data_IF_398398455701
#
_entry.id   IF_398398455701
#
_cell.length_a   1.000
_cell.length_b   1.000
_cell.length_c   1.000
_cell.angle_alpha   90.00
_cell.angle_beta   90.00
_cell.angle_gamma   90.00
#
_symmetry.space_group_name_H-M   'P 1'
#
loop_
_entity.id
_entity.type
_entity.pdbx_description
1 polymer ?
#
# COMPACT_ATOMS: atom_id res chain seq x y z
N UNK A 1 4.03 6.97 -21.97
CA UNK A 1 5.37 5.63 -22.08
C UNK A 1 5.43 4.94 -20.55
N UNK A 2 4.62 4.11 -20.43
CA UNK A 2 5.13 3.57 -19.08
C UNK A 2 5.59 2.06 -19.56
N UNK A 3 6.26 1.33 -19.32
CA UNK A 3 6.51 -0.23 -19.91
C UNK A 3 5.07 -1.07 -18.29
N UNK A 4 4.41 -0.71 -18.14
CA UNK A 4 3.32 -1.63 -18.38
C UNK A 4 3.72 -3.18 -18.75
N UNK A 5 4.48 -4.21 -18.08
CA UNK A 5 4.48 -5.60 -19.06
C UNK A 5 3.03 -5.97 -18.82
N UNK A 6 2.70 -5.95 -19.79
CA UNK A 6 1.48 -6.63 -20.49
C UNK A 6 0.76 -7.36 -19.65
N UNK A 7 -0.27 -6.57 -19.15
CA UNK A 7 -1.88 -7.26 -19.16
C UNK A 7 -2.11 -6.04 -19.68
N UNK A 8 -2.36 -5.80 -20.82
CA UNK A 8 -3.82 -4.95 -21.57
C UNK A 8 -5.12 -5.39 -20.98
N UNK A 9 -5.91 -4.30 -19.53
CA UNK A 9 -6.78 -4.79 -18.68
C UNK A 9 -7.97 -4.58 -20.20
N UNK A 10 -7.69 -4.96 -20.95
CA UNK A 10 -9.13 -5.38 -21.93
C UNK A 10 -9.25 -7.14 -22.54
N UNK A 11 -9.98 -7.33 -20.91
CA UNK A 11 -10.93 -8.45 -21.59
C UNK A 11 -10.35 -10.17 -21.78
N UNK A 12 -9.33 -10.10 -22.14
CA UNK A 12 -8.34 -11.16 -22.24
C UNK A 12 -6.97 -11.32 -21.40
N UNK A 13 -6.46 -12.68 -20.89
CA UNK A 13 -5.12 -13.02 -21.11
C UNK A 13 -4.87 -13.22 -22.70
N UNK A 14 -4.33 -12.32 -23.22
CA UNK A 14 -4.15 -12.69 -24.21
C UNK A 14 -2.25 -12.89 -24.23
N UNK A 15 -1.93 -13.66 -24.00
CA UNK A 15 -0.11 -14.26 -24.00
C UNK A 15 0.42 -14.18 -25.20
N UNK A 16 0.93 -12.54 -25.46
CA UNK A 16 1.14 -12.06 -26.50
C UNK A 16 3.04 -12.32 -26.35
N UNK A 17 3.01 -12.92 -27.30
CA UNK A 17 4.14 -14.17 -27.10
C UNK A 17 5.19 -14.08 -25.37
N UNK A 18 6.12 -14.75 -25.67
CA UNK A 18 6.88 -14.53 -24.24
C UNK A 18 7.64 -13.52 -24.10
N UNK A 19 7.76 -12.33 -23.17
CA UNK A 19 8.60 -11.25 -23.02
C UNK A 19 10.28 -11.88 -22.99
N UNK A 20 11.17 -11.12 -23.80
CA UNK A 20 12.83 -11.14 -23.54
C UNK A 20 12.89 -11.13 -22.08
N UNK A 21 13.36 -12.44 -21.46
CA UNK A 21 14.69 -12.37 -20.29
C UNK A 21 14.63 -11.06 -19.85
N UNK A 22 15.49 -10.51 -20.74
CA UNK A 22 15.67 -8.90 -20.14
C UNK A 22 14.76 -7.81 -19.32
N UNK A 23 13.66 -7.89 -20.21
CA UNK A 23 12.75 -6.85 -20.08
C UNK A 23 11.79 -7.53 -18.65
N UNK A 24 11.64 -9.10 -18.59
CA UNK A 24 11.20 -9.60 -16.95
C UNK A 24 12.18 -9.26 -16.10
N UNK A 25 13.44 -9.61 -16.22
CA UNK A 25 14.55 -9.09 -15.06
C UNK A 25 14.21 -7.65 -14.66
N UNK A 26 14.26 -7.00 -15.43
CA UNK A 26 14.04 -5.34 -15.73
C UNK A 26 12.94 -5.25 -14.90
N UNK A 27 11.77 -5.78 -15.01
CA UNK A 27 10.20 -5.36 -14.47
C UNK A 27 10.33 -5.64 -12.96
N UNK A 28 10.80 -6.99 -12.58
CA UNK A 28 11.05 -7.75 -10.91
C UNK A 28 12.00 -6.66 -10.58
N UNK A 29 12.82 -6.60 -10.83
CA UNK A 29 14.35 -5.70 -10.45
C UNK A 29 13.47 -4.18 -9.67
N UNK A 30 12.94 -3.87 -10.82
CA UNK A 30 12.15 -1.97 -11.01
C UNK A 30 10.64 -2.39 -10.29
N UNK A 31 10.35 -3.90 -9.76
CA UNK A 31 9.23 -3.60 -9.36
C UNK A 31 7.68 -3.36 -10.42
N UNK A 32 8.13 -3.16 -11.55
CA UNK A 32 6.89 -2.98 -12.94
C UNK A 32 6.36 -4.41 -13.04
N UNK A 33 6.44 -5.35 -12.86
CA UNK A 33 6.09 -6.74 -13.40
C UNK A 33 4.39 -6.78 -12.67
N UNK A 34 4.43 -6.19 -11.35
CA UNK A 34 2.93 -5.94 -10.53
C UNK A 34 2.49 -4.79 -10.43
N UNK A 35 1.40 -4.47 -9.82
CA UNK A 35 1.46 -2.65 -9.47
C UNK A 35 1.27 -2.51 -8.17
N UNK A 36 1.89 -4.03 -7.29
CA UNK A 36 1.98 -3.61 -5.68
C UNK A 36 3.61 -4.05 -5.86
N UNK A 37 4.19 -4.79 -6.41
CA UNK A 37 5.85 -5.28 -6.88
C UNK A 37 6.74 -3.96 -5.91
N UNK A 38 6.45 -2.89 -6.43
CA UNK A 38 7.11 -1.75 -6.09
C UNK A 38 7.52 -1.84 -4.60
N UNK A 39 6.98 -2.46 -3.90
CA UNK A 39 7.05 -2.25 -2.44
C UNK A 39 8.13 -3.29 -1.91
N UNK A 40 8.00 -4.18 -2.87
CA UNK A 40 9.51 -5.04 -2.61
C UNK A 40 10.72 -4.45 -2.82
N UNK A 41 10.67 -3.66 -3.91
CA UNK A 41 12.18 -2.82 -4.17
C UNK A 41 11.99 -2.04 -3.02
N UNK A 42 10.92 -1.46 -2.79
CA UNK A 42 11.49 -0.23 -1.48
C UNK A 42 11.81 -0.95 -0.34
N UNK A 43 11.29 -2.26 0.35
CA UNK A 43 11.62 -3.11 1.33
C UNK A 43 12.69 -3.42 1.26
N UNK A 44 13.54 -4.16 0.23
CA UNK A 44 14.70 -4.65 -0.08
C UNK A 44 15.78 -3.63 0.41
N UNK A 45 15.63 -2.68 -0.26
CA UNK A 45 16.34 -1.24 0.04
C UNK A 45 16.12 -0.61 1.70
N UNK A 46 15.48 -0.91 2.21
CA UNK A 46 14.94 -0.39 3.84
C UNK A 46 15.78 -1.26 4.42
N UNK A 47 15.50 -2.64 4.28
CA UNK A 47 16.27 -4.06 5.13
C UNK A 47 17.96 -3.91 4.67
N UNK A 48 18.18 -3.35 4.01
CA UNK A 48 20.10 -3.29 3.13
C UNK A 48 20.83 -2.55 4.14
N UNK A 49 19.41 -0.99 4.32
CA UNK A 49 20.17 -0.31 4.96
C UNK A 49 20.01 -0.11 6.46
N UNK A 50 19.03 -1.13 6.95
CA UNK A 50 18.88 -1.38 8.02
C UNK A 50 19.45 -1.07 9.39
N UNK A 51 20.95 -1.82 9.45
CA UNK A 51 21.90 -2.04 10.18
C UNK A 51 22.42 -0.22 10.18
N UNK A 52 22.47 0.78 9.47
CA UNK A 52 22.50 2.33 9.50
C UNK A 52 22.19 2.65 9.90
N UNK A 53 20.32 2.58 9.80
CA UNK A 53 19.04 2.89 10.34
C UNK A 53 19.02 2.76 11.54
N UNK A 54 18.89 1.78 12.24
CA UNK A 54 18.77 1.06 13.50
C UNK A 54 19.77 2.24 14.39
N UNK A 55 21.01 1.88 14.09
CA UNK A 55 21.82 2.87 14.45
C UNK A 55 22.05 4.66 14.61
N UNK A 56 21.26 4.91 13.01
CA UNK A 56 21.23 6.16 13.44
C UNK A 56 19.92 6.48 14.12
N UNK A 57 19.16 5.68 14.56
CA UNK A 57 17.73 5.41 15.52
C UNK A 57 18.25 5.47 17.09
N UNK A 58 18.75 4.59 17.24
CA UNK A 58 19.90 4.64 18.38
C UNK A 58 20.52 5.74 19.37
N UNK A 59 21.11 6.34 18.01
CA UNK A 59 21.47 7.94 18.92
C UNK A 59 20.37 8.58 19.24
N UNK A 60 19.74 8.82 17.98
CA UNK A 60 18.36 9.87 18.72
C UNK A 60 17.51 9.50 19.78
N UNK A 61 17.25 7.85 20.23
CA UNK A 61 16.33 7.17 20.68
C UNK A 61 17.17 7.36 22.44
N UNK A 62 18.59 7.20 22.81
CA UNK A 62 19.27 7.48 23.58
C UNK A 62 19.45 9.09 24.59
N UNK A 63 19.56 9.70 23.31
CA UNK A 63 19.70 11.58 23.69
C UNK A 63 18.17 12.04 23.71
N UNK A 64 17.03 11.02 24.27
CA UNK A 64 15.73 11.43 23.86
C UNK A 64 14.99 12.49 23.16
N UNK A 65 15.62 12.62 21.76
CA UNK A 65 15.18 13.20 20.44
C UNK A 65 14.71 12.49 19.66
N UNK A 66 14.02 11.17 19.66
CA UNK A 66 13.65 10.16 18.86
C UNK A 66 12.01 10.62 18.52
N UNK A 67 11.24 11.52 18.96
CA UNK A 67 10.22 12.41 18.33
C UNK A 67 10.95 13.40 17.44
N UNK A 68 11.53 13.90 17.85
CA UNK A 68 12.03 14.97 16.38
C UNK A 68 12.83 14.20 15.44
N UNK A 69 13.54 13.30 15.38
CA UNK A 69 13.92 12.29 14.02
C UNK A 69 12.57 12.19 13.62
N UNK A 70 11.49 11.58 14.40
CA UNK A 70 10.50 11.20 13.60
C UNK A 70 10.01 12.32 12.82
N UNK A 71 9.61 14.12 13.37
CA UNK A 71 9.27 14.64 12.79
C UNK A 71 9.73 14.85 11.86
N UNK A 72 11.29 14.86 11.77
CA UNK A 72 12.07 15.47 10.49
C UNK A 72 12.11 14.13 9.84
N UNK A 73 11.27 13.09 10.18
CA UNK A 73 11.66 12.07 8.81
C UNK A 73 10.43 12.47 8.10
N UNK A 74 9.33 12.58 9.05
CA UNK A 74 8.24 13.32 8.41
C UNK A 74 8.35 14.26 7.13
N UNK A 75 8.80 15.25 8.01
CA UNK A 75 8.57 16.38 6.52
C UNK A 75 9.72 15.75 5.44
N UNK A 76 11.10 15.13 5.52
CA UNK A 76 11.64 14.54 4.72
C UNK A 76 11.66 13.77 3.62
N UNK A 77 10.08 12.83 3.95
CA UNK A 77 8.90 11.89 3.02
C UNK A 77 8.57 12.73 2.77
N UNK A 78 7.90 13.68 3.11
CA UNK A 78 6.69 14.32 2.59
C UNK A 78 7.10 15.43 1.23
N UNK A 79 8.26 15.87 1.78
CA UNK A 79 9.40 16.45 0.55
C UNK A 79 10.10 15.82 -0.54
N UNK A 80 10.32 14.87 0.18
CA UNK A 80 10.15 13.82 -1.37
C UNK A 80 9.44 13.63 -2.12
N UNK A 81 8.00 13.08 -1.54
CA UNK A 81 7.23 12.29 -2.25
C UNK A 81 6.71 13.92 -3.39
N UNK A 82 6.63 14.83 -2.62
CA UNK A 82 5.91 15.98 -3.45
C UNK A 82 7.09 16.72 -4.40
N UNK A 83 8.02 16.23 -4.85
CA UNK A 83 9.29 16.84 -5.04
C UNK A 83 9.41 15.25 -6.50
N UNK A 84 9.08 14.14 -5.75
CA UNK A 84 9.64 12.89 -7.19
C UNK A 84 7.76 12.99 -7.90
N UNK A 85 6.91 14.01 -7.34
CA UNK A 85 5.52 14.09 -8.52
C UNK A 85 5.71 15.38 -9.47
N UNK A 86 6.30 16.31 -8.12
CA UNK A 86 6.92 17.66 -9.12
C UNK A 86 7.77 17.09 -10.29
N UNK A 87 8.77 16.64 -9.91
CA UNK A 87 9.62 16.12 -10.55
C UNK A 87 8.89 15.23 -12.20
N UNK A 88 8.17 14.17 -11.46
CA UNK A 88 7.15 13.61 -12.59
C UNK A 88 6.41 14.43 -13.52
N UNK A 89 6.11 15.39 -13.56
CA UNK A 89 5.41 16.26 -14.01
C UNK A 89 6.30 16.83 -14.90
N UNK A 90 7.18 17.21 -15.20
CA UNK A 90 8.21 18.41 -15.06
C UNK A 90 9.24 17.57 -16.28
N UNK A 91 9.76 16.27 -16.26
CA UNK A 91 10.52 15.47 -16.40
C UNK A 91 10.36 14.16 -16.87
N UNK A 92 8.90 13.91 -16.82
CA UNK A 92 8.38 13.03 -17.21
C UNK A 92 7.99 11.33 -16.40
N UNK A 93 6.84 11.14 -16.35
CA UNK A 93 6.63 9.44 -15.47
C UNK A 93 7.73 8.72 -14.87
N UNK A 94 8.40 8.39 -15.51
CA UNK A 94 9.25 7.66 -15.58
C UNK A 94 10.47 7.53 -14.18
N UNK A 95 10.58 9.08 -13.67
CA UNK A 95 11.20 10.23 -12.43
C UNK A 95 10.23 10.24 -11.46
N UNK A 96 9.08 10.02 -11.74
CA UNK A 96 8.22 9.86 -10.56
C UNK A 96 8.09 8.05 -10.26
N UNK A 97 8.07 7.46 -11.41
CA UNK A 97 8.82 6.16 -10.71
C UNK A 97 8.98 5.84 -10.18
N UNK A 98 10.60 6.21 -10.05
CA UNK A 98 11.89 5.99 -9.73
C UNK A 98 12.23 6.49 -8.25
N UNK A 99 11.42 7.49 -8.36
CA UNK A 99 11.83 8.14 -6.80
C UNK A 99 10.74 8.11 -5.82
N UNK A 100 9.42 7.64 -6.29
CA UNK A 100 8.53 7.40 -5.39
C UNK A 100 9.12 5.92 -5.00
N UNK A 101 9.99 5.01 -5.42
CA UNK A 101 10.21 3.71 -5.22
C UNK A 101 11.75 3.81 -4.62
N UNK A 102 12.26 4.72 -4.34
CA UNK A 102 13.63 4.99 -3.70
C UNK A 102 12.76 5.13 -2.12
N UNK A 103 13.90 4.38 -1.23
CA UNK A 103 13.56 4.24 -0.26
C UNK A 103 13.70 5.63 0.94
N UNK A 104 13.93 6.73 0.65
CA UNK A 104 13.21 7.85 1.23
C UNK A 104 11.90 7.88 1.52
N UNK A 105 11.33 7.71 0.52
CA UNK A 105 9.57 8.20 -0.12
C UNK A 105 8.92 6.86 1.29
N UNK A 106 9.75 6.20 2.03
CA UNK A 106 9.07 5.16 2.97
C UNK A 106 9.72 5.17 4.55
N UNK A 107 10.74 5.95 4.71
CA UNK A 107 11.92 5.78 5.38
C UNK A 107 11.12 6.27 7.05
N UNK A 108 10.13 7.18 6.75
CA UNK A 108 9.65 7.63 7.92
C UNK A 108 8.69 6.18 8.51
N UNK A 109 7.66 5.96 8.23
CA UNK A 109 7.16 5.01 8.14
C UNK A 109 8.21 3.85 8.85
N UNK A 110 9.12 3.55 8.21
CA UNK A 110 9.81 2.48 8.67
C UNK A 110 10.50 2.76 9.98
N UNK A 111 11.28 4.07 10.53
CA UNK A 111 11.62 4.49 11.23
C UNK A 111 10.56 4.10 12.51
N UNK A 112 9.15 4.60 12.30
CA UNK A 112 8.04 4.96 13.19
C UNK A 112 7.95 3.43 13.57
N UNK A 113 8.14 2.27 12.56
CA UNK A 113 7.66 0.74 13.04
C UNK A 113 9.27 0.80 14.45
N UNK A 114 10.04 0.87 14.06
CA UNK A 114 10.90 0.81 15.00
C UNK A 114 10.74 1.37 16.19
N UNK A 115 10.11 2.60 16.31
CA UNK A 115 9.97 3.33 17.39
C UNK A 115 9.03 2.87 18.46
N UNK A 116 7.68 2.14 17.93
CA UNK A 116 6.58 1.71 18.00
C UNK A 116 6.76 0.51 18.88
N UNK A 117 7.83 -0.68 17.85
CA UNK A 117 8.11 -2.17 18.50
C UNK A 117 8.90 -1.31 20.10
N UNK A 118 10.00 -0.65 20.13
CA UNK A 118 10.86 -0.14 21.15
C UNK A 118 9.53 0.04 22.19
N UNK A 119 8.84 1.19 21.71
CA UNK A 119 7.87 1.51 22.77
C UNK A 119 6.20 1.31 22.93
N UNK A 120 6.41 -0.09 22.81
CA UNK A 120 4.77 -0.81 22.63
C UNK A 120 3.91 -1.05 23.90
N UNK A 121 4.44 -0.69 24.81
CA UNK A 121 3.88 -0.55 26.14
C UNK A 121 3.27 0.61 25.89
N UNK A 122 3.81 2.06 25.73
CA UNK A 122 3.34 3.49 26.03
C UNK A 122 2.41 3.26 24.83
N UNK A 123 2.81 2.98 23.54
CA UNK A 123 2.15 3.04 22.38
C UNK A 123 0.77 2.31 22.22
N UNK A 124 0.44 0.79 23.36
CA UNK A 124 -0.44 0.72 23.74
C UNK A 124 -1.41 1.32 24.34
N UNK A 125 -1.04 2.02 25.86
CA UNK A 125 -1.70 2.77 26.47
C UNK A 125 -1.92 4.42 25.95
N UNK A 126 -1.10 4.89 24.85
CA UNK A 126 -1.76 5.81 24.07
C UNK A 126 -2.88 5.77 23.38
N UNK A 127 -2.94 4.72 22.39
CA UNK A 127 -3.72 4.02 21.70
C UNK A 127 -5.70 3.91 22.52
N UNK A 128 -4.92 2.90 23.58
CA UNK A 128 -6.04 3.29 24.52
C UNK A 128 -6.96 4.65 24.94
N UNK A 129 -5.96 5.09 25.08
CA UNK A 129 -6.42 6.23 25.34
C UNK A 129 -7.70 7.32 24.83
N UNK A 130 -6.72 6.78 23.35
CA UNK A 130 -7.97 7.45 22.53
C UNK A 130 -9.30 7.71 22.32
N UNK A 131 -10.39 8.34 22.17
CA UNK A 131 -11.58 7.64 21.49
C UNK A 131 -11.81 7.40 20.28
N UNK A 132 -12.28 6.03 19.96
CA UNK A 132 -12.54 5.51 19.44
C UNK A 132 -13.72 6.03 18.09
N UNK A 133 -14.48 6.96 18.77
CA UNK A 133 -15.55 7.69 17.55
C UNK A 133 -14.59 8.96 16.92
N UNK A 134 -13.46 9.19 17.94
CA UNK A 134 -12.69 10.58 17.03
C UNK A 134 -11.84 10.01 16.18
N UNK A 135 -11.16 8.84 16.05
CA UNK A 135 -10.34 8.23 15.58
C UNK A 135 -11.22 7.76 14.31
N UNK A 136 -12.17 7.37 14.16
CA UNK A 136 -12.75 7.12 13.37
C UNK A 136 -13.33 7.97 12.35
N UNK A 137 -13.80 9.69 13.28
CA UNK A 137 -13.87 10.62 12.19
C UNK A 137 -12.85 11.07 11.62
N UNK A 138 -11.38 10.84 12.38
CA UNK A 138 -10.22 11.53 11.71
C UNK A 138 -9.82 10.47 10.13
N UNK A 139 -9.90 9.31 10.27
CA UNK A 139 -9.68 8.09 9.15
C UNK A 139 -10.69 8.66 8.51
N UNK A 140 -11.99 8.71 8.70
CA UNK A 140 -13.56 9.49 7.75
C UNK A 140 -13.33 10.52 7.20
N UNK A 141 -12.83 11.33 7.66
CA UNK A 141 -12.67 12.77 7.19
C UNK A 141 -11.09 12.58 6.63
N UNK A 142 -10.04 12.11 6.59
CA UNK A 142 -8.72 11.95 5.79
C UNK A 142 -9.13 11.28 4.48
N UNK A 143 -10.06 10.35 4.41
CA UNK A 143 -10.27 9.00 3.47
C UNK A 143 -11.07 9.91 2.48
N UNK A 144 -12.07 11.31 2.85
CA UNK A 144 -12.58 12.21 2.15
C UNK A 144 -12.13 12.86 1.38
N UNK A 145 -10.67 13.81 2.16
CA UNK A 145 -10.07 14.55 2.07
C UNK A 145 -9.13 13.82 0.40
N UNK A 146 -8.85 12.40 1.10
CA UNK A 146 -7.75 12.31 0.05
C UNK A 146 -8.71 11.45 -1.42
N UNK A 147 -9.79 10.85 -0.75
CA UNK A 147 -10.69 10.56 -2.11
C UNK A 147 -11.31 11.78 -3.26
N UNK A 148 -11.68 12.98 -2.45
CA UNK A 148 -11.62 13.91 -2.95
C UNK A 148 -10.76 13.97 -4.35
N UNK A 149 -9.31 14.47 -3.87
CA UNK A 149 -7.95 14.93 -4.05
C UNK A 149 -8.17 14.07 -6.20
N UNK A 150 -8.73 12.10 -5.55
CA UNK A 150 -8.66 11.73 -6.76
C UNK A 150 -9.76 12.01 -7.77
N UNK A 151 -11.01 12.40 -7.23
CA UNK A 151 -12.33 12.50 -7.64
C UNK A 151 -12.16 13.48 -8.65
N UNK A 152 -11.82 14.86 -7.96
CA UNK A 152 -11.72 16.05 -8.64
C UNK A 152 -11.15 16.03 -9.78
N UNK A 153 -10.07 15.25 -10.89
CA UNK A 153 -9.45 15.49 -11.75
C UNK A 153 -10.99 15.12 -12.98
N UNK A 154 -11.63 13.81 -12.58
CA UNK A 154 -12.91 13.16 -12.85
C UNK A 154 -13.80 13.92 -13.01
N UNK A 155 -14.21 14.90 -12.35
CA UNK A 155 -15.24 15.64 -12.27
C UNK A 155 -15.21 16.76 -13.18
N UNK A 156 -13.54 17.91 -13.18
CA UNK A 156 -13.50 18.60 -13.96
C UNK A 156 -12.85 18.54 -15.17
N UNK A 157 -12.44 17.41 -15.48
CA UNK A 157 -11.77 17.01 -16.93
C UNK A 157 -11.75 16.05 -17.84
N UNK A 158 -13.48 15.39 -16.79
CA UNK A 158 -14.12 14.20 -17.47
C UNK A 158 -13.13 13.01 -17.30
N UNK A 159 -11.90 13.28 -17.01
CA UNK A 159 -10.83 12.23 -17.09
C UNK A 159 -9.69 11.83 -16.47
N UNK A 160 -8.54 11.41 -15.89
CA UNK A 160 -7.90 11.07 -15.26
C UNK A 160 -6.65 11.78 -16.12
N UNK A 161 -6.51 11.54 -17.54
CA UNK A 161 -5.49 11.81 -18.40
C UNK A 161 -5.51 13.56 -18.88
N UNK A 162 -6.51 14.11 -18.47
CA UNK A 162 -6.69 15.42 -17.97
C UNK A 162 -5.70 16.18 -17.21
N UNK A 163 -5.15 15.69 -16.01
CA UNK A 163 -4.41 15.75 -15.05
C UNK A 163 -3.26 15.35 -14.63
N UNK A 164 -2.33 16.72 -14.61
CA UNK A 164 -1.06 16.85 -14.65
C UNK A 164 -0.65 16.44 -13.16
N UNK A 165 0.74 15.17 -13.09
CA UNK A 165 0.79 14.64 -11.60
C UNK A 165 0.85 16.11 -10.43
N UNK A 166 1.01 16.78 -10.66
CA UNK A 166 1.08 18.39 -10.34
C UNK A 166 0.39 18.28 -9.15
N UNK A 167 -1.21 17.76 -9.31
CA UNK A 167 -2.28 17.54 -8.75
C UNK A 167 -2.64 16.71 -7.42
N UNK A 168 -1.62 15.98 -7.70
CA UNK A 168 -1.19 14.94 -6.47
C UNK A 168 -0.28 15.02 -5.53
N UNK A 169 0.69 16.67 -6.18
CA UNK A 169 1.29 17.07 -5.01
C UNK A 169 0.85 17.39 -3.71
N UNK A 170 -0.64 17.74 -3.57
CA UNK A 170 -1.56 18.19 -2.69
C UNK A 170 -2.13 16.60 -1.76
N UNK A 171 -2.03 15.33 -2.48
CA UNK A 171 -2.02 14.40 -2.46
C UNK A 171 -1.39 13.58 -1.11
N UNK A 172 -0.08 14.34 -1.31
CA UNK A 172 1.43 13.56 -1.15
C UNK A 172 1.94 14.46 0.50
N UNK A 173 1.21 15.44 0.50
CA UNK A 173 1.51 16.21 1.93
C UNK A 173 0.47 16.01 2.58
N UNK A 174 -0.69 15.16 2.08
CA UNK A 174 -2.18 14.98 3.04
C UNK A 174 -1.90 13.31 3.47
N UNK A 175 -1.45 12.67 2.52
CA UNK A 175 -1.70 11.20 2.83
C UNK A 175 -0.61 10.82 4.20
N UNK A 176 0.58 11.21 4.40
CA UNK A 176 0.99 10.28 5.44
C UNK A 176 0.48 10.85 6.95
N UNK A 177 -0.12 11.81 7.12
CA UNK A 177 -1.20 12.58 7.86
C UNK A 177 -2.52 11.63 8.09
N UNK A 178 -2.79 11.23 7.08
CA UNK A 178 -4.38 10.23 6.90
C UNK A 178 -3.96 8.56 7.44
N UNK A 179 -3.01 8.29 7.30
CA UNK A 179 -2.70 6.77 7.47
C UNK A 179 -2.46 7.04 8.78
N UNK A 180 -2.31 7.49 9.66
CA UNK A 180 -1.91 7.76 11.20
C UNK A 180 -3.09 7.17 11.62
N UNK A 181 -4.07 8.18 11.79
CA UNK A 181 -5.57 7.67 12.25
C UNK A 181 -6.50 6.07 11.59
N UNK A 182 -5.81 5.84 10.55
CA UNK A 182 -6.35 4.53 9.58
C UNK A 182 -5.35 3.49 10.47
N UNK A 183 -3.99 3.58 11.05
CA UNK A 183 -3.47 2.34 11.47
C UNK A 183 -4.01 2.32 12.79
N UNK A 184 -4.35 3.66 13.41
CA UNK A 184 -4.90 3.60 14.42
C UNK A 184 -6.09 2.71 15.11
N UNK A 185 -7.01 3.32 14.36
CA UNK A 185 -8.36 2.60 13.95
C UNK A 185 -8.08 1.25 13.59
N UNK A 186 -7.50 0.55 12.52
CA UNK A 186 -6.99 -0.30 12.64
C UNK A 186 -6.47 -1.61 14.02
N UNK A 187 -5.64 -1.02 14.53
CA UNK A 187 -4.63 -1.62 15.79
C UNK A 187 -6.06 -1.45 16.85
N UNK A 188 -6.73 -0.17 17.08
CA UNK A 188 -8.12 -0.60 17.94
C UNK A 188 -8.73 -1.58 17.89
N UNK A 189 -8.90 -1.86 16.40
CA UNK A 189 -9.92 -2.57 16.11
C UNK A 189 -9.37 -4.41 16.22
N UNK A 190 -8.03 -4.27 15.80
CA UNK A 190 -7.71 -5.58 16.13
C UNK A 190 -7.19 -6.32 17.52
N UNK A 191 -6.99 -4.99 18.91
CA UNK A 191 -7.23 -5.09 19.97
C UNK A 191 -8.70 -5.51 20.71
N UNK A 192 -9.82 -5.36 19.52
CA UNK A 192 -11.35 -5.32 20.51
C UNK A 192 -10.91 -6.80 19.71
N UNK A 193 -11.43 -7.47 18.67
CA UNK A 193 -11.21 -8.36 18.06
C UNK A 193 -10.39 -9.69 19.08
N UNK A 194 -9.01 -9.17 19.31
CA UNK A 194 -8.41 -10.17 20.29
C UNK A 194 -8.83 -10.25 21.57
N UNK A 195 -9.85 -9.00 22.09
CA UNK A 195 -10.04 -9.14 23.01
C UNK A 195 -11.61 -10.02 23.65
N UNK A 196 -12.09 -9.89 22.39
CA UNK A 196 -13.38 -10.34 21.93
C UNK A 196 -13.48 -12.15 21.60
N UNK A 197 -12.51 -12.60 20.92
CA UNK A 197 -12.23 -13.51 21.01
C UNK A 197 -13.45 -14.59 19.92
N UNK A 198 -13.12 -15.57 19.60
CA UNK A 198 -14.01 -16.56 18.84
C UNK A 198 -14.08 -16.64 17.67
N UNK A 199 -14.82 -17.19 16.74
CA UNK A 199 -14.77 -17.69 15.10
C UNK A 199 -14.04 -16.00 14.26
N UNK A 200 -14.13 -15.22 14.88
CA UNK A 200 -13.93 -14.02 13.61
C UNK A 200 -12.56 -13.60 14.21
N UNK A 201 -12.33 -13.45 15.80
CA UNK A 201 -10.99 -13.15 15.83
C UNK A 201 -9.98 -14.42 15.42
N UNK A 202 -10.50 -15.54 15.26
CA UNK A 202 -9.83 -16.39 14.75
C UNK A 202 -9.72 -16.88 13.52
N UNK A 203 -10.74 -16.44 12.47
CA UNK A 203 -10.86 -15.96 11.00
C UNK A 203 -9.38 -14.66 10.50
N UNK A 204 -9.34 -14.07 11.33
CA UNK A 204 -8.72 -12.79 10.93
C UNK A 204 -7.32 -13.28 11.19
N UNK A 205 -7.01 -13.81 12.33
CA UNK A 205 -5.72 -14.27 12.43
C UNK A 205 -5.16 -15.52 11.45
N UNK A 206 -5.96 -16.40 11.22
CA UNK A 206 -5.71 -16.89 10.25
C UNK A 206 -5.47 -16.16 8.68
N UNK A 207 -6.64 -15.55 8.23
CA UNK A 207 -6.00 -14.44 7.32
C UNK A 207 -4.83 -14.01 7.22
N UNK A 208 -4.64 -13.17 8.26
CA UNK A 208 -3.31 -12.51 8.64
C UNK A 208 -1.62 -13.52 9.08
N UNK A 209 -2.04 -14.77 9.16
CA UNK A 209 -1.05 -15.74 9.04
C UNK A 209 -0.27 -16.23 7.61
N UNK A 210 -1.70 -16.28 6.74
CA UNK A 210 -1.60 -16.27 4.83
C UNK A 210 -1.51 -15.15 4.43
N UNK A 211 -1.38 -13.64 4.90
CA UNK A 211 -0.97 -12.33 4.48
C UNK A 211 -0.70 -12.40 2.88
N UNK A 212 0.62 -12.84 3.43
CA UNK A 212 2.15 -12.61 2.39
C UNK A 212 1.92 -13.65 1.54
N UNK A 213 1.39 -14.66 1.37
CA UNK A 213 0.87 -15.91 0.34
C UNK A 213 0.00 -15.11 -0.51
N UNK A 214 -1.32 -14.71 0.01
CA UNK A 214 -2.43 -13.77 -0.53
C UNK A 214 -2.09 -12.69 -1.13
N UNK A 215 -0.57 -12.00 -0.74
CA UNK A 215 -0.38 -11.01 -1.18
C UNK A 215 0.85 -11.11 -2.36
N UNK A 216 1.31 -12.38 -2.82
CA UNK A 216 1.79 -12.74 -4.09
C UNK A 216 1.00 -13.17 -4.97
N UNK A 217 0.14 -14.34 -4.54
CA UNK A 217 -1.20 -14.68 -5.51
C UNK A 217 -2.03 -13.50 -6.48
N UNK A 218 -2.56 -12.95 -5.79
CA UNK A 218 -4.01 -12.40 -5.79
C UNK A 218 -4.01 -11.58 -6.68
N UNK A 219 -3.00 -11.11 -7.75
CA UNK A 219 -2.64 -10.76 -8.99
C UNK A 219 -3.03 -11.60 -10.29
N UNK A 220 -2.54 -12.59 -9.98
CA UNK A 220 -3.21 -13.65 -11.09
C UNK A 220 -4.65 -13.68 -10.78
N UNK A 221 -4.88 -14.12 -9.69
CA UNK A 221 -6.05 -14.27 -9.75
C UNK A 221 -7.29 -13.21 -10.03
N UNK A 222 -6.90 -11.72 -9.73
CA UNK A 222 -7.63 -10.77 -9.81
C UNK A 222 -7.81 -11.01 -11.76
N UNK A 223 -6.32 -10.92 -12.33
CA UNK A 223 -6.77 -11.00 -13.83
C UNK A 223 -8.01 -12.04 -14.17
N UNK A 224 -7.51 -13.62 -13.09
CA UNK A 224 -8.21 -14.66 -14.00
C UNK A 224 -9.67 -14.23 -13.79
N UNK A 225 -10.30 -14.04 -12.70
CA UNK A 225 -11.37 -13.50 -12.18
C UNK A 225 -12.32 -11.98 -13.12
N UNK A 226 -11.47 -11.65 -13.23
CA UNK A 226 -11.63 -10.19 -14.04
C UNK A 226 -11.97 -10.59 -15.85
N UNK A 227 -11.34 -12.04 -16.03
CA UNK A 227 -11.34 -12.38 -17.64
C UNK A 227 -12.72 -12.69 -17.58
N UNK A 228 -13.42 -13.74 -16.39
CA UNK A 228 -14.18 -14.51 -16.10
C UNK A 228 -15.33 -13.78 -16.18
N UNK A 229 -15.34 -12.68 -15.18
CA UNK A 229 -16.44 -11.74 -15.16
C UNK A 229 -17.34 -11.23 -16.15
N UNK A 230 -16.07 -10.64 -17.21
CA UNK A 230 -16.20 -9.67 -17.66
C UNK A 230 -16.86 -10.90 -19.45
N UNK A 231 -16.08 -12.09 -19.47
CA UNK A 231 -17.12 -13.17 -20.62
C UNK A 231 -18.15 -13.71 -19.67
N UNK A 232 -18.67 -13.78 -18.45
CA UNK A 232 -19.97 -14.20 -17.81
C UNK A 232 -20.94 -13.13 -18.27
N UNK A 233 -20.83 -11.48 -17.74
CA UNK A 233 -21.75 -10.71 -17.38
C UNK A 233 -21.24 -9.49 -18.61
N UNK A 234 -20.40 -9.67 -19.34
CA UNK A 234 -20.01 -8.07 -20.33
C UNK A 234 -19.97 -7.23 -19.69
N UNK A 235 -19.60 -6.91 -18.66
CA UNK A 235 -19.19 -6.08 -17.72
C UNK A 235 -17.64 -5.95 -17.60
N UNK A 236 -17.12 -4.17 -17.16
CA UNK A 236 -15.94 -4.35 -17.77
C UNK A 236 -15.16 -3.61 -16.15
N UNK A 237 -14.41 -2.86 -15.92
CA UNK A 237 -13.44 -2.31 -14.95
C UNK A 237 -14.50 -0.58 -14.83
N UNK A 238 -14.97 -0.42 -15.98
CA UNK A 238 -15.51 0.82 -15.50
C UNK A 238 -17.32 0.58 -14.66
N UNK A 239 -17.47 -0.61 -14.83
CA UNK A 239 -19.10 -0.72 -13.99
C UNK A 239 -18.69 -0.93 -12.91
N UNK A 240 -19.43 -0.11 -11.90
CA UNK A 240 -19.21 -0.08 -10.49
C UNK A 240 -19.26 -1.61 -9.57
N UNK A 241 -20.40 -2.09 -10.03
CA UNK A 241 -20.63 -3.58 -9.12
C UNK A 241 -19.63 -4.64 -9.41
N UNK A 242 -18.63 -4.23 -10.79
CA UNK A 242 -17.04 -4.92 -10.75
C UNK A 242 -16.33 -5.02 -9.30
N UNK A 243 -16.22 -4.15 -8.82
CA UNK A 243 -14.96 -3.47 -7.70
C UNK A 243 -15.65 -4.86 -6.80
N UNK A 244 -16.76 -4.20 -5.94
CA UNK A 244 -17.21 -5.30 -4.58
C UNK A 244 -16.75 -6.68 -5.21
N UNK A 245 -17.40 -6.76 -5.92
CA UNK A 245 -17.26 -8.80 -6.53
C UNK A 245 -16.15 -9.44 -6.84
N UNK A 246 -15.39 -8.63 -7.41
CA UNK A 246 -14.09 -9.02 -7.62
C UNK A 246 -12.95 -8.73 -6.60
N UNK A 247 -13.21 -7.79 -5.53
CA UNK A 247 -12.83 -7.75 -4.39
C UNK A 247 -12.78 -8.98 -3.46
N UNK A 248 -14.51 -9.05 -3.06
CA UNK A 248 -14.94 -10.79 -2.69
C UNK A 248 -14.43 -11.84 -2.54
N UNK A 249 -13.95 -11.98 -4.05
CA UNK A 249 -13.75 -13.41 -5.10
C UNK A 249 -12.64 -13.35 -4.56
N UNK A 250 -11.65 -12.62 -4.65
CA UNK A 250 -10.27 -12.42 -5.30
C UNK A 250 -9.94 -12.51 -3.95
N UNK A 251 -10.59 -12.12 -2.69
CA UNK A 251 -9.78 -12.31 -1.39
C UNK A 251 -10.19 -13.91 -0.83
N UNK A 252 -11.69 -14.19 -1.34
CA UNK A 252 -11.65 -15.65 -0.93
C UNK A 252 -11.32 -16.83 -2.05
N UNK A 253 -10.82 -16.85 -3.12
CA UNK A 253 -9.95 -17.53 -3.72
C UNK A 253 -8.64 -17.46 -3.56
N UNK A 254 -8.15 -16.32 -3.26
CA UNK A 254 -6.37 -16.26 -2.80
C UNK A 254 -6.28 -16.92 -1.39
N UNK A 255 -7.53 -16.91 -0.21
CA UNK A 255 -7.19 -17.08 0.80
C UNK A 255 -6.94 -18.55 0.89
N UNK A 256 -8.35 -19.30 0.59
CA UNK A 256 -8.89 -20.66 0.18
C UNK A 256 -7.50 -21.45 -0.38
N UNK A 257 -6.94 -20.79 -1.86
CA UNK A 257 -5.87 -21.25 -2.41
C UNK A 257 -4.68 -21.44 -1.16
N UNK A 258 -4.28 -20.31 -0.71
CA UNK A 258 -2.75 -20.39 -0.28
C UNK A 258 -3.10 -21.15 1.74
N UNK A 259 -4.24 -21.67 1.87
CA UNK A 259 -4.42 -22.36 3.06
C UNK A 259 -4.54 -23.86 2.58
N UNK A 260 -5.10 -24.07 1.80
CA UNK A 260 -4.55 -24.96 1.08
C UNK A 260 -3.40 -26.07 0.40
N UNK A 261 -2.91 -24.97 0.40
CA UNK A 261 -1.23 -25.35 0.03
C UNK A 261 0.11 -25.17 1.17
N UNK A 262 -0.91 -24.51 2.50
CA UNK A 262 -0.01 -24.66 3.51
C UNK A 262 0.25 -26.05 4.26
N UNK A 263 1.47 -26.39 4.82
CA UNK A 263 1.72 -27.63 5.01
C UNK A 263 0.63 -27.35 6.40
N UNK A 264 -0.04 -28.55 6.73
CA UNK A 264 -0.77 -29.09 8.00
C UNK A 264 0.21 -29.63 8.87
N UNK A 265 0.23 -28.29 9.45
CA UNK A 265 1.34 -28.48 11.20
C UNK A 265 0.50 -30.15 11.83
N UNK A 266 1.18 -30.91 11.69
CA UNK A 266 0.90 -32.24 12.91
C UNK A 266 1.07 -31.94 14.05
#
# INVERSE_FOLDING_TARGET
>A
TALYLLIPVEGAIRVASLPEPGAVAGALLMGTAAYHLWFFVVIIQLYLLYPLIIRGYDVFDRAGAALFLLLALLFCQVLWNVGAHALGAFAGADWYAILARAFPSHLFYFVLGIHVSRHTGWFRSAVRSLSPAWVLVAAGAGALLIGGVWVAPMLLHGSFSGATLAVFCVYRIFEPLYYIPVIVLLIMTAMRLEKTGGLLADSFRSFGEHSFGIYLIHPIIIAALAAAWASFTGLSWTDWVTYPVLFLATAAVSYGLVRLAAPRSR
#
